data_IF_620618576043
#
_entry.id   IF_620618576043
#
_cell.length_a   1.000
_cell.length_b   1.000
_cell.length_c   1.000
_cell.angle_alpha   90.00
_cell.angle_beta   90.00
_cell.angle_gamma   90.00
#
_symmetry.space_group_name_H-M   'P 1'
#
loop_
_entity.id
_entity.type
_entity.pdbx_description
1 polymer ?
#
# COMPACT_ATOMS: atom_id res chain seq x y z
N UNK A 1 9.26 32.02 4.98
CA UNK A 1 9.18 30.73 4.64
C UNK A 1 8.58 30.12 5.87
N UNK A 2 7.45 29.59 5.34
CA UNK A 2 6.67 28.36 6.31
C UNK A 2 7.93 27.51 6.88
N UNK A 3 8.41 27.56 8.13
CA UNK A 3 8.76 25.72 8.91
C UNK A 3 8.72 24.55 9.27
N UNK A 4 9.64 23.76 8.43
CA UNK A 4 8.59 22.58 8.07
C UNK A 4 7.93 21.84 10.06
N UNK A 5 6.81 21.25 9.62
CA UNK A 5 5.93 21.10 11.32
C UNK A 5 6.51 19.27 11.14
N UNK A 6 7.68 19.11 11.38
CA UNK A 6 8.36 17.92 11.77
C UNK A 6 7.29 17.03 12.87
N UNK A 7 7.04 17.93 13.49
CA UNK A 7 6.37 17.21 15.10
C UNK A 7 4.97 16.64 14.25
N UNK A 8 4.21 17.59 13.56
CA UNK A 8 2.90 17.07 12.83
C UNK A 8 3.58 15.49 11.86
N UNK A 9 4.41 15.53 11.24
CA UNK A 9 4.88 14.72 9.87
C UNK A 9 5.54 13.53 10.83
N UNK A 10 5.40 13.66 12.00
CA UNK A 10 6.11 12.83 13.02
C UNK A 10 4.98 11.60 13.30
N UNK A 11 3.64 12.46 13.88
CA UNK A 11 2.45 11.97 14.41
C UNK A 11 1.63 11.42 13.46
N UNK A 12 1.86 12.00 12.21
CA UNK A 12 1.13 11.66 11.07
C UNK A 12 1.46 10.18 10.78
N UNK A 13 2.86 10.15 10.30
CA UNK A 13 3.78 8.82 10.00
C UNK A 13 3.63 7.51 11.24
N UNK A 14 3.44 7.73 12.38
CA UNK A 14 3.00 7.28 13.85
C UNK A 14 1.54 6.83 13.45
N UNK A 15 0.64 7.72 13.14
CA UNK A 15 -1.01 7.11 12.84
C UNK A 15 -0.78 6.13 11.46
N UNK A 16 -0.09 6.47 10.44
CA UNK A 16 -0.17 5.79 9.57
C UNK A 16 0.74 4.08 9.49
N UNK A 17 1.38 4.28 10.49
CA UNK A 17 2.18 3.02 10.83
C UNK A 17 1.04 2.04 11.25
N UNK A 18 0.32 2.64 12.68
CA UNK A 18 -0.63 2.06 13.20
C UNK A 18 -1.64 1.08 12.45
N UNK A 19 -2.60 2.59 11.31
CA UNK A 19 -3.56 2.12 10.47
C UNK A 19 -2.95 0.92 9.67
N UNK A 20 -1.48 0.68 9.19
CA UNK A 20 -1.33 0.10 7.88
C UNK A 20 -1.08 -1.18 8.50
N UNK A 21 -0.73 -1.20 9.76
CA UNK A 21 -0.26 -2.22 10.98
C UNK A 21 -1.66 -3.21 11.18
N UNK A 22 -2.72 -2.53 11.61
CA UNK A 22 -3.87 -2.70 11.47
C UNK A 22 -4.60 -3.53 10.65
N UNK A 23 -4.36 -2.62 9.13
CA UNK A 23 -5.14 -3.46 7.81
C UNK A 23 -4.10 -4.39 7.35
N UNK A 24 -2.92 -4.71 7.81
CA UNK A 24 -2.04 -5.74 7.40
C UNK A 24 -2.65 -7.38 8.32
N UNK A 25 -2.83 -7.14 9.52
CA UNK A 25 -2.92 -8.41 9.85
C UNK A 25 -3.94 -8.93 9.14
N UNK A 26 -5.40 -8.21 8.38
CA UNK A 26 -6.00 -8.92 7.37
C UNK A 26 -5.63 -10.08 6.66
N UNK A 27 -4.47 -9.91 5.48
CA UNK A 27 -4.23 -11.19 5.04
C UNK A 27 -3.11 -11.79 5.67
N UNK A 28 -2.58 -11.66 6.73
CA UNK A 28 -1.97 -12.23 7.55
C UNK A 28 -2.76 -13.23 8.22
N UNK A 29 -4.13 -13.69 8.38
CA UNK A 29 -4.74 -14.61 9.04
C UNK A 29 -5.56 -15.42 8.18
N UNK A 30 -5.43 -15.35 7.11
CA UNK A 30 -5.85 -15.79 5.75
C UNK A 30 -5.78 -17.18 6.13
N UNK A 31 -4.56 -17.98 6.50
CA UNK A 31 -4.46 -19.93 6.88
C UNK A 31 -5.70 -19.73 7.71
N UNK A 32 -5.58 -19.21 9.01
CA UNK A 32 -6.16 -19.42 10.28
C UNK A 32 -7.75 -19.32 10.15
N UNK A 33 -8.23 -18.51 9.26
CA UNK A 33 -9.59 -18.10 8.76
C UNK A 33 -9.99 -19.45 7.91
N UNK A 34 -9.28 -19.53 6.87
CA UNK A 34 -9.08 -20.95 5.88
C UNK A 34 -9.06 -21.91 6.79
N UNK A 35 -8.52 -22.47 7.83
CA UNK A 35 -8.93 -23.68 8.33
C UNK A 35 -10.25 -23.75 9.23
N UNK A 36 -9.84 -22.41 10.39
CA UNK A 36 -11.40 -22.22 10.59
C UNK A 36 -12.88 -22.74 10.06
N UNK A 37 -12.79 -22.08 9.51
CA UNK A 37 -14.20 -21.28 8.50
C UNK A 37 -14.12 -22.76 6.83
N UNK A 38 -13.03 -23.18 6.51
CA UNK A 38 -12.79 -23.91 5.21
C UNK A 38 -13.40 -23.58 4.58
N UNK A 39 -12.65 -22.22 4.30
CA UNK A 39 -12.74 -21.17 3.60
C UNK A 39 -11.91 -21.83 2.10
N UNK A 40 -12.81 -21.42 0.33
CA UNK A 40 -11.85 -21.79 -0.69
C UNK A 40 -11.13 -20.55 -0.38
N UNK A 41 -9.93 -20.78 -1.54
CA UNK A 41 -8.92 -19.76 -1.77
C UNK A 41 -9.63 -18.53 -2.39
N UNK A 42 -10.50 -18.88 -3.43
CA UNK A 42 -11.54 -18.08 -4.03
C UNK A 42 -12.22 -16.89 -2.85
N UNK A 43 -12.78 -16.75 -1.98
CA UNK A 43 -13.55 -16.53 -0.57
C UNK A 43 -12.36 -16.09 -0.30
N UNK A 44 -10.73 -16.23 -0.04
CA UNK A 44 -9.69 -15.51 0.42
C UNK A 44 -9.77 -14.06 -0.22
N UNK A 45 -9.73 -14.41 -1.45
CA UNK A 45 -9.21 -13.67 -2.29
C UNK A 45 -10.49 -12.32 -2.18
N UNK A 46 -11.53 -13.04 -1.84
CA UNK A 46 -12.86 -12.05 -2.09
C UNK A 46 -12.53 -11.41 -0.96
N UNK A 47 -12.45 -11.71 0.18
CA UNK A 47 -11.80 -10.93 1.81
C UNK A 47 -10.92 -9.84 1.26
N UNK A 48 -9.95 -10.08 0.13
CA UNK A 48 -9.09 -9.11 -0.03
C UNK A 48 -9.90 -8.12 -1.17
N UNK A 49 -10.39 -8.33 -1.82
CA UNK A 49 -11.29 -8.02 -2.94
C UNK A 49 -11.71 -6.92 -2.07
N UNK A 50 -13.00 -6.92 -1.51
CA UNK A 50 -13.62 -6.52 -0.68
C UNK A 50 -13.11 -5.36 -0.07
N UNK A 51 -11.94 -5.79 0.86
CA UNK A 51 -11.08 -4.12 1.56
C UNK A 51 -10.96 -3.67 0.54
N UNK A 52 -10.17 -3.88 -0.84
CA UNK A 52 -8.99 -3.11 -1.22
C UNK A 52 -10.21 -2.05 -2.39
N UNK A 53 -11.05 -2.55 -2.57
CA UNK A 53 -12.02 -2.25 -3.65
C UNK A 53 -12.80 -1.02 -3.09
N UNK A 54 -13.76 -1.41 -1.65
CA UNK A 54 -13.97 -0.02 -0.80
C UNK A 54 -12.81 0.44 -0.14
N UNK A 55 -11.82 0.55 -0.44
CA UNK A 55 -10.98 1.32 -0.29
C UNK A 55 -10.55 2.46 -0.94
N UNK A 56 -10.34 1.52 -2.59
CA UNK A 56 -10.21 2.21 -3.18
C UNK A 56 -10.32 3.29 -4.20
N UNK A 57 -11.59 2.37 -4.63
CA UNK A 57 -13.30 3.71 -4.82
C UNK A 57 -13.26 4.85 -4.86
N UNK A 58 -13.22 4.93 -3.15
CA UNK A 58 -13.76 5.69 -2.65
C UNK A 58 -12.53 6.69 -2.44
N UNK A 59 -11.63 7.05 -1.94
CA UNK A 59 -10.26 7.14 -2.61
C UNK A 59 -10.14 8.33 -3.14
N UNK A 60 -10.36 8.79 -4.41
CA UNK A 60 -10.94 10.31 -5.83
C UNK A 60 -11.89 10.76 -4.92
N UNK A 61 -12.88 9.55 -4.30
CA UNK A 61 -13.96 10.88 -3.91
C UNK A 61 -14.11 11.06 -2.78
N UNK A 62 -13.44 10.66 -1.81
CA UNK A 62 -13.30 11.14 -0.27
C UNK A 62 -11.94 12.45 -0.79
N UNK A 63 -11.13 12.30 -1.57
CA UNK A 63 -9.63 12.95 -1.72
C UNK A 63 -10.37 14.32 -2.45
N UNK A 64 -11.33 14.36 -3.50
CA UNK A 64 -12.06 15.66 -3.99
C UNK A 64 -12.85 16.06 -3.22
N UNK A 65 -13.27 15.44 -2.74
CA UNK A 65 -14.90 15.84 -1.13
C UNK A 65 -13.86 16.55 -0.27
N UNK A 66 -13.01 16.40 -0.12
CA UNK A 66 -11.99 17.01 1.44
C UNK A 66 -10.96 18.28 0.62
N UNK A 67 -10.77 18.70 -0.88
CA UNK A 67 -10.25 19.23 -1.34
C UNK A 67 -11.08 20.44 -1.07
N UNK A 68 -12.43 20.20 -1.55
CA UNK A 68 -13.48 21.57 -1.26
C UNK A 68 -13.96 21.58 -0.03
N UNK A 69 -13.85 20.75 0.69
CA UNK A 69 -14.61 20.51 2.48
C UNK A 69 -13.44 20.17 3.17
N UNK A 70 -12.76 20.59 3.55
CA UNK A 70 -11.75 20.52 4.79
C UNK A 70 -12.24 20.72 6.06
N UNK A 71 -12.02 18.92 6.46
CA UNK A 71 -12.79 18.51 7.87
C UNK A 71 -11.57 18.54 8.54
N UNK A 72 -10.95 19.15 9.67
CA UNK A 72 -9.82 19.04 10.44
C UNK A 72 -10.24 17.59 11.72
N UNK A 73 -11.06 17.22 11.67
CA UNK A 73 -11.24 15.87 12.13
C UNK A 73 -11.52 14.45 11.39
N UNK A 74 -11.43 14.36 10.03
CA UNK A 74 -12.20 13.78 9.62
C UNK A 74 -10.80 12.05 9.62
N UNK A 75 -9.64 12.16 9.51
CA UNK A 75 -8.90 11.45 10.29
C UNK A 75 -8.80 10.69 11.56
N UNK A 76 -9.78 11.35 13.01
CA UNK A 76 -9.55 10.70 14.31
C UNK A 76 -10.86 10.24 13.53
N UNK A 77 -12.05 10.66 13.12
CA UNK A 77 -13.56 10.07 13.07
C UNK A 77 -13.34 8.90 11.82
N UNK A 78 -12.36 8.59 10.98
CA UNK A 78 -12.05 7.65 9.82
C UNK A 78 -11.51 6.58 11.40
N UNK A 79 -10.63 6.83 11.85
CA UNK A 79 -10.24 5.70 12.90
C UNK A 79 -10.97 5.53 14.14
N UNK A 80 -11.70 5.66 14.35
CA UNK A 80 -12.67 5.24 15.09
C UNK A 80 -13.62 4.69 14.19
N UNK A 81 -14.51 4.38 13.18
CA UNK A 81 -14.82 3.55 12.26
C UNK A 81 -14.02 2.41 11.81
N UNK A 82 -12.48 2.40 11.99
CA UNK A 82 -11.40 1.51 11.72
C UNK A 82 -11.25 0.31 13.02
N UNK A 83 -11.75 1.24 14.41
CA UNK A 83 -11.22 0.43 15.49
C UNK A 83 -13.06 -0.39 15.35
N UNK A 84 -13.69 0.21 15.35
CA UNK A 84 -15.29 -0.65 15.14
C UNK A 84 -15.57 -1.71 14.13
N UNK A 85 -14.67 -1.70 12.96
CA UNK A 85 -14.86 -2.80 12.63
C UNK A 85 -14.00 -3.99 12.97
N UNK A 86 -12.71 -3.11 13.02
CA UNK A 86 -11.72 -4.16 14.24
C UNK A 86 -12.80 -5.20 15.05
N UNK A 87 -13.36 -4.49 15.87
CA UNK A 87 -13.77 -5.38 16.99
C UNK A 87 -14.90 -6.14 15.99
N UNK A 88 -15.67 -5.87 15.22
CA UNK A 88 -16.77 -6.88 14.46
C UNK A 88 -15.74 -7.70 13.70
N UNK A 89 -14.53 -7.46 12.77
CA UNK A 89 -13.47 -8.43 12.63
C UNK A 89 -12.98 -9.63 13.58
N UNK A 90 -13.15 -9.47 14.87
CA UNK A 90 -12.69 -9.99 15.83
C UNK A 90 -13.40 -10.97 16.46
N UNK A 91 -14.83 -10.80 16.09
CA UNK A 91 -16.20 -11.77 16.79
C UNK A 91 -17.04 -12.24 15.53
N UNK A 92 -16.17 -12.03 14.47
CA UNK A 92 -16.73 -12.55 13.23
C UNK A 92 -17.00 -13.78 13.11
N UNK A 93 -18.16 -14.25 13.34
CA UNK A 93 -18.45 -15.86 12.99
C UNK A 93 -19.08 -16.63 11.78
N UNK A 94 -19.10 -15.68 10.68
CA UNK A 94 -19.64 -16.07 8.99
C UNK A 94 -18.73 -14.86 8.14
N UNK A 95 -18.73 -16.07 7.27
CA UNK A 95 -18.31 -14.98 5.75
C UNK A 95 -18.66 -13.80 5.16
N UNK A 96 -20.04 -13.82 5.40
CA UNK A 96 -20.90 -12.35 4.95
C UNK A 96 -20.13 -11.27 6.00
N UNK A 97 -20.36 -12.18 7.24
CA UNK A 97 -19.63 -10.72 8.37
C UNK A 97 -18.35 -10.44 8.52
N UNK A 98 -17.28 -11.26 8.03
CA UNK A 98 -16.05 -11.15 7.82
C UNK A 98 -16.16 -10.15 6.44
N UNK A 99 -16.38 -10.31 5.61
CA UNK A 99 -16.44 -9.24 4.58
C UNK A 99 -17.60 -7.84 4.95
N UNK A 100 -18.27 -7.94 5.45
CA UNK A 100 -18.62 -6.88 6.06
C UNK A 100 -17.66 -5.95 7.12
N UNK A 101 -17.15 -6.85 7.70
CA UNK A 101 -15.83 -5.89 8.81
C UNK A 101 -14.77 -5.64 7.73
N UNK A 102 -14.36 -5.94 6.78
CA UNK A 102 -13.24 -5.46 5.97
C UNK A 102 -13.59 -4.66 4.94
N UNK A 103 -14.99 -4.65 4.52
CA UNK A 103 -15.58 -3.69 4.00
C UNK A 103 -15.32 -2.62 4.37
N UNK A 104 -15.76 -2.44 5.74
CA UNK A 104 -16.08 -0.95 6.85
C UNK A 104 -14.57 -0.59 7.01
N UNK A 105 -13.45 -1.27 7.06
CA UNK A 105 -11.93 -1.22 7.29
C UNK A 105 -11.76 -0.62 6.06
N UNK A 106 -12.02 -0.77 5.37
CA UNK A 106 -11.92 -0.21 3.98
C UNK A 106 -12.09 1.19 3.63
N UNK A 107 -13.35 1.44 3.94
CA UNK A 107 -14.39 2.79 3.90
C UNK A 107 -13.49 3.62 4.63
N UNK A 108 -13.11 3.22 5.90
CA UNK A 108 -12.21 4.49 7.21
C UNK A 108 -10.77 4.21 6.15
N UNK A 109 -10.00 3.46 5.74
CA UNK A 109 -8.87 3.50 4.88
C UNK A 109 -9.23 4.54 3.55
N UNK A 110 -10.22 4.37 3.17
CA UNK A 110 -10.52 5.35 1.92
C UNK A 110 -10.35 6.99 2.33
N UNK A 111 -11.03 7.51 3.39
CA UNK A 111 -10.49 8.47 3.96
C UNK A 111 -8.96 8.73 4.39
N UNK A 112 -8.24 8.18 4.98
CA UNK A 112 -7.22 7.79 5.38
C UNK A 112 -5.90 8.61 4.41
N UNK A 113 -5.96 7.71 3.94
CA UNK A 113 -4.59 7.67 3.10
C UNK A 113 -4.62 9.59 2.29
N UNK A 114 -5.84 9.87 1.59
CA UNK A 114 -5.96 11.22 0.92
C UNK A 114 -5.31 12.32 1.80
N UNK A 115 -6.17 12.34 2.61
CA UNK A 115 -6.17 13.48 3.77
C UNK A 115 -4.81 13.67 4.22
N UNK A 116 -4.37 12.07 5.00
CA UNK A 116 -3.31 12.15 5.67
C UNK A 116 -1.93 12.68 4.69
N UNK A 117 -2.18 12.37 3.89
CA UNK A 117 -1.05 13.02 1.98
C UNK A 117 -1.26 14.17 2.27
N UNK A 118 -2.26 14.89 2.23
CA UNK A 118 -2.55 16.06 1.95
C UNK A 118 -1.90 17.55 3.30
N UNK A 119 -2.15 16.67 4.87
CA UNK A 119 -1.94 17.05 6.12
C UNK A 119 -0.63 17.18 5.73
N UNK A 120 0.36 16.25 5.95
CA UNK A 120 1.53 15.89 5.39
C UNK A 120 2.51 17.10 4.23
N UNK A 121 2.07 17.37 3.34
CA UNK A 121 2.06 18.15 2.39
C UNK A 121 1.93 19.71 2.61
N UNK A 122 0.89 19.86 3.17
CA UNK A 122 1.00 21.43 4.43
C UNK A 122 1.90 21.29 5.45
N UNK A 123 2.56 20.48 6.25
CA UNK A 123 3.31 20.01 7.39
C UNK A 123 4.70 20.25 6.67
N UNK A 124 4.93 20.46 5.47
CA UNK A 124 6.06 20.15 4.53
C UNK A 124 7.27 21.45 4.76
N UNK A 125 6.81 22.67 4.99
CA UNK A 125 7.20 23.83 5.18
C UNK A 125 7.92 23.84 3.02
N UNK A 126 7.87 23.43 2.36
CA UNK A 126 8.22 23.28 1.17
C UNK A 126 8.97 22.01 0.79
N UNK A 127 8.99 21.42 1.67
CA UNK A 127 9.90 19.83 1.11
C UNK A 127 8.84 18.83 1.22
N UNK A 128 7.71 19.04 -0.04
CA UNK A 128 7.17 18.07 0.06
C UNK A 128 7.58 16.44 -0.52
N UNK A 129 8.45 15.86 -1.09
CA UNK A 129 9.01 15.01 -0.96
C UNK A 129 9.49 14.45 0.18
N UNK A 130 10.17 15.20 0.84
CA UNK A 130 10.76 14.61 2.60
C UNK A 130 9.48 14.12 2.92
N UNK A 131 8.51 15.19 3.40
CA UNK A 131 7.02 15.29 4.25
C UNK A 131 6.64 13.83 3.59
N UNK A 132 6.02 13.66 2.33
CA UNK A 132 5.16 12.41 1.83
C UNK A 132 6.34 11.05 2.04
N UNK A 133 7.69 10.86 1.65
CA UNK A 133 8.39 10.28 2.66
C UNK A 133 8.20 9.49 3.90
N UNK A 134 8.35 10.62 4.89
CA UNK A 134 8.22 10.81 6.17
C UNK A 134 6.74 9.69 6.65
N UNK A 135 5.78 9.89 5.56
CA UNK A 135 4.79 9.65 6.10
C UNK A 135 4.57 8.26 5.32
N UNK A 136 4.95 7.84 4.11
CA UNK A 136 5.19 6.68 3.29
C UNK A 136 5.75 5.51 4.66
N UNK A 137 7.16 5.98 4.90
CA UNK A 137 7.52 4.98 6.09
C UNK A 137 6.96 4.41 7.07
N UNK A 138 6.01 5.48 7.45
CA UNK A 138 5.04 4.67 8.44
C UNK A 138 4.12 3.84 7.73
N UNK A 139 3.32 3.88 7.02
CA UNK A 139 2.52 2.50 6.59
C UNK A 139 3.35 1.43 6.03
N UNK A 140 4.37 1.82 5.16
CA UNK A 140 5.39 0.23 5.16
C UNK A 140 5.61 -0.43 6.03
N UNK A 141 6.38 0.57 7.55
CA UNK A 141 6.66 0.05 8.43
C UNK A 141 5.30 -1.08 8.97
N UNK A 142 4.31 -0.08 9.13
CA UNK A 142 3.18 -0.80 9.96
C UNK A 142 2.84 -2.02 8.93
N UNK A 143 2.74 -1.94 7.73
CA UNK A 143 2.37 -3.29 6.35
C UNK A 143 3.33 -4.29 7.17
N UNK A 144 4.35 -4.40 6.99
CA UNK A 144 5.05 -4.93 7.58
C UNK A 144 5.17 -5.44 8.72
N UNK A 145 4.65 -5.45 9.93
CA UNK A 145 4.01 -5.49 11.10
C UNK A 145 2.88 -6.41 11.54
N UNK A 146 2.24 -6.57 10.90
CA UNK A 146 0.95 -7.28 10.50
C UNK A 146 1.23 -9.10 10.24
N UNK A 147 2.06 -9.32 9.58
CA UNK A 147 2.41 -11.16 9.36
C UNK A 147 3.32 -11.49 11.25
N UNK A 148 3.81 -10.51 11.46
CA UNK A 148 5.05 -10.48 12.91
C UNK A 148 3.87 -10.58 13.90
N UNK A 149 2.37 -10.07 14.07
CA UNK A 149 1.61 -9.44 14.95
C UNK A 149 0.94 -10.86 15.47
N UNK A 150 0.69 -11.24 13.83
CA UNK A 150 -0.44 -12.50 13.57
C UNK A 150 0.35 -13.70 13.96
N UNK A 151 1.32 -14.20 13.71
CA UNK A 151 2.18 -14.80 14.17
C UNK A 151 2.34 -14.84 15.86
N UNK A 152 2.36 -14.11 16.32
CA UNK A 152 2.94 -13.83 17.88
C UNK A 152 1.44 -13.31 18.68
N UNK A 153 0.39 -13.45 18.50
CA UNK A 153 -1.02 -12.65 19.52
C UNK A 153 -1.84 -13.41 18.28
N UNK A 154 -2.45 -13.51 16.96
CA UNK A 154 -3.59 -13.98 16.59
C UNK A 154 -3.32 -15.48 16.48
N UNK A 155 -2.64 -16.28 16.07
CA UNK A 155 -2.04 -17.37 15.88
C UNK A 155 -2.12 -18.12 17.34
N UNK A 156 -1.69 -17.83 18.73
CA UNK A 156 -1.74 -18.16 19.77
C UNK A 156 -2.82 -18.02 20.58
N UNK A 157 -3.33 -17.00 20.48
CA UNK A 157 -4.94 -16.40 21.13
C UNK A 157 -6.08 -16.47 20.36
N UNK A 158 -5.72 -17.36 18.89
CA UNK A 158 -6.92 -16.68 18.02
C UNK A 158 -7.52 -15.80 17.33
N UNK A 159 -8.57 -16.05 16.78
CA UNK A 159 -9.44 -15.00 16.30
C UNK A 159 -9.56 -13.20 16.86
N UNK A 160 -10.22 -13.67 18.40
CA UNK A 160 -10.88 -13.20 19.30
C UNK A 160 -9.47 -12.08 19.84
N UNK A 161 -8.30 -12.24 19.69
CA UNK A 161 -7.48 -11.69 19.57
C UNK A 161 -7.08 -10.14 18.83
N UNK A 162 -7.63 -10.58 17.86
CA UNK A 162 -7.79 -9.47 16.92
C UNK A 162 -8.52 -7.53 17.78
N UNK A 163 -8.72 -8.17 18.66
CA UNK A 163 -9.52 -7.34 19.82
C UNK A 163 -8.55 -6.06 20.24
N UNK A 164 -7.29 -7.19 20.54
CA UNK A 164 -5.78 -6.24 20.92
C UNK A 164 -5.55 -5.08 20.10
N UNK A 165 -5.75 -5.05 18.93
CA UNK A 165 -5.32 -4.48 18.03
C UNK A 165 -6.48 -2.85 18.32
N UNK A 166 -7.30 -3.14 19.11
CA UNK A 166 -8.53 -1.74 19.47
C UNK A 166 -7.52 -0.92 19.76
N UNK A 167 -6.36 -1.21 21.30
CA UNK A 167 -5.74 -0.31 21.67
C UNK A 167 -4.79 0.35 20.47
N UNK A 168 -4.64 0.23 19.38
CA UNK A 168 -3.78 1.33 18.34
C UNK A 168 -4.28 1.72 17.57
N UNK A 169 -5.75 1.42 17.64
CA UNK A 169 -6.85 2.16 16.98
C UNK A 169 -7.43 3.29 17.54
N UNK A 170 -7.32 3.08 18.96
CA UNK A 170 -7.80 4.04 20.35
C UNK A 170 -6.37 5.32 20.17
N UNK A 171 -4.79 4.85 20.16
CA UNK A 171 -3.67 5.20 20.04
C UNK A 171 -3.39 6.47 18.74
N UNK A 172 -3.94 5.68 17.88
CA UNK A 172 -3.96 6.13 16.53
C UNK A 172 -4.88 7.28 16.66
N UNK A 173 -6.19 6.89 16.89
CA UNK A 173 -7.52 8.23 17.07
C UNK A 173 -6.82 9.43 17.49
N UNK A 174 -6.72 9.13 19.05
CA UNK A 174 -6.27 10.36 19.82
C UNK A 174 -4.56 11.04 19.09
N UNK A 175 -3.84 10.27 18.58
CA UNK A 175 -2.78 11.38 18.02
C UNK A 175 -3.43 12.08 16.89
N UNK A 176 -3.80 11.05 15.94
CA UNK A 176 -4.80 12.30 14.80
C UNK A 176 -5.64 13.15 15.42
N UNK A 177 -6.51 13.35 16.01
CA UNK A 177 -7.21 13.98 17.11
C UNK A 177 -6.26 16.08 17.30
N UNK A 178 -4.66 14.96 17.80
CA UNK A 178 -3.75 16.80 18.11
C UNK A 178 -3.67 16.83 16.39
N UNK A 179 -3.59 15.82 15.28
CA UNK A 179 -3.13 16.50 14.08
C UNK A 179 -4.52 17.47 13.49
N UNK A 180 -5.36 17.07 13.95
CA UNK A 180 -6.97 17.70 13.58
C UNK A 180 -6.94 18.87 13.99
N UNK A 181 -6.80 19.49 15.73
CA UNK A 181 -6.62 20.67 16.14
C UNK A 181 -5.43 21.43 15.46
N UNK A 182 -3.92 20.83 14.90
CA UNK A 182 -3.38 21.90 14.50
C UNK A 182 -3.85 22.17 12.66
N UNK A 183 -4.43 21.22 12.23
CA UNK A 183 -4.79 21.44 10.82
C UNK A 183 -5.68 22.53 10.50
N UNK A 184 -6.70 22.46 11.70
CA UNK A 184 -7.92 23.22 11.95
C UNK A 184 -7.68 25.10 12.14
N UNK A 185 -6.49 25.31 13.13
CA UNK A 185 -6.10 26.61 13.20
C UNK A 185 -5.10 26.89 11.87
N UNK A 186 -4.37 25.55 11.30
CA UNK A 186 -3.92 26.03 9.89
C UNK A 186 -4.94 26.75 8.67
N UNK A 187 -5.54 26.01 8.72
CA UNK A 187 -7.30 26.35 7.88
C UNK A 187 -7.48 27.78 8.37
N UNK A 188 -7.79 28.35 9.16
CA UNK A 188 -8.28 29.56 9.62
C UNK A 188 -6.96 30.91 9.46
N UNK A 189 -5.98 30.24 9.12
CA UNK A 189 -4.69 30.99 8.98
C UNK A 189 -4.71 31.05 7.28
N UNK A 190 -5.45 30.28 6.95
CA UNK A 190 -5.51 30.66 5.39
C UNK A 190 -5.97 30.98 4.30
N UNK A 191 -7.41 31.54 5.03
CA UNK A 191 -8.66 32.25 4.57
C UNK A 191 -8.10 33.46 3.84
N UNK A 192 -6.51 33.85 3.79
CA UNK A 192 -6.64 34.98 3.14
C UNK A 192 -5.87 34.89 2.11
N UNK A 193 -4.75 34.10 1.63
CA UNK A 193 -3.59 33.77 0.89
C UNK A 193 -3.81 33.16 -0.27
N UNK A 194 -4.33 33.20 -1.51
CA UNK A 194 -4.63 32.56 -3.19
C UNK A 194 -3.12 32.59 -3.65
N UNK A 195 -1.85 31.90 -3.16
CA UNK A 195 -0.49 32.29 -4.02
C UNK A 195 -0.75 31.44 -4.99
N UNK A 196 -1.05 31.77 -6.26
CA UNK A 196 -1.14 31.14 -7.56
C UNK A 196 0.78 30.72 -7.70
N UNK A 197 1.28 29.44 -7.33
CA UNK A 197 2.84 28.86 -8.04
C UNK A 197 2.46 28.62 -9.36
N UNK A 198 3.06 29.35 -10.23
CA UNK A 198 3.54 28.69 -11.60
C UNK A 198 4.24 27.88 -11.28
N UNK A 199 4.35 26.38 -11.87
CA UNK A 199 4.62 25.34 -11.84
C UNK A 199 5.19 24.86 -13.30
N UNK A 200 6.86 24.90 -13.61
CA UNK A 200 7.27 24.71 -14.40
C UNK A 200 7.22 23.60 -15.07
N UNK A 201 6.24 23.33 -16.64
CA UNK A 201 5.61 22.71 -17.30
C UNK A 201 6.31 21.63 -17.88
N UNK A 202 6.63 20.58 -18.19
CA UNK A 202 7.82 20.24 -18.73
C UNK A 202 7.35 19.86 -20.68
N UNK A 203 7.55 20.76 -21.31
CA UNK A 203 7.50 20.58 -22.97
C UNK A 203 7.78 19.36 -23.42
N UNK A 204 6.60 18.45 -22.80
CA UNK A 204 5.97 17.24 -23.78
C UNK A 204 5.04 17.74 -24.79
N UNK A 205 5.12 16.59 -25.61
CA UNK A 205 3.42 16.56 -26.90
C UNK A 205 2.38 15.95 -25.89
N UNK A 206 1.41 15.96 -26.14
CA UNK A 206 0.38 15.47 -25.79
C UNK A 206 0.31 14.08 -25.94
N UNK A 207 0.22 13.62 -27.01
CA UNK A 207 0.82 11.69 -27.17
C UNK A 207 2.03 11.15 -26.48
N UNK A 208 3.23 12.18 -26.19
CA UNK A 208 3.82 11.30 -25.23
C UNK A 208 3.41 11.37 -23.87
N UNK A 209 2.93 12.17 -23.40
CA UNK A 209 2.52 12.12 -21.87
C UNK A 209 1.44 10.93 -21.60
N UNK A 210 0.21 10.97 -22.90
CA UNK A 210 -0.48 9.79 -22.62
C UNK A 210 -0.17 8.67 -23.22
N UNK A 211 0.72 8.24 -23.29
CA UNK A 211 1.58 6.98 -23.86
C UNK A 211 2.49 6.93 -22.33
N UNK A 212 3.00 7.89 -21.75
CA UNK A 212 3.75 7.71 -20.27
C UNK A 212 2.85 7.27 -19.52
N UNK A 213 1.77 8.34 -19.28
CA UNK A 213 0.58 7.43 -18.51
C UNK A 213 0.58 5.73 -18.66
N UNK A 214 -0.31 5.77 -19.68
CA UNK A 214 -0.66 4.09 -20.39
C UNK A 214 0.60 3.27 -19.56
N UNK A 215 1.91 3.42 -20.06
CA UNK A 215 3.10 2.53 -19.54
C UNK A 215 3.37 2.66 -17.93
N UNK A 216 2.63 3.48 -17.46
CA UNK A 216 2.99 3.96 -15.76
C UNK A 216 2.02 2.50 -15.14
N UNK A 217 0.58 2.66 -15.97
CA UNK A 217 -0.89 2.34 -15.44
C UNK A 217 -0.60 0.89 -15.92
N UNK A 218 0.37 0.49 -16.68
CA UNK A 218 0.81 -1.22 -16.91
C UNK A 218 1.96 -1.45 -16.14
N UNK A 219 2.69 -0.90 -16.03
CA UNK A 219 3.54 -1.43 -14.78
C UNK A 219 2.73 -0.95 -13.33
N UNK A 220 1.88 -0.23 -13.12
CA UNK A 220 1.12 -0.66 -11.46
C UNK A 220 0.68 -1.78 -11.36
N UNK A 221 -0.19 -1.99 -12.86
CA UNK A 221 -0.68 -3.66 -13.50
C UNK A 221 0.50 -4.55 -12.70
N UNK A 222 1.48 -4.66 -13.52
CA UNK A 222 2.25 -5.38 -13.80
C UNK A 222 2.88 -5.49 -11.58
N UNK A 223 3.09 -4.46 -11.46
CA UNK A 223 3.62 -4.73 -9.99
C UNK A 223 2.25 -5.13 -8.89
N UNK A 224 1.47 -4.61 -9.29
CA UNK A 224 0.43 -5.16 -7.83
C UNK A 224 -0.41 -6.52 -7.93
N UNK A 225 -0.66 -6.42 -9.15
CA UNK A 225 -0.98 -8.24 -9.19
C UNK A 225 -0.59 -9.45 -8.61
N UNK A 226 1.33 -8.70 -8.91
CA UNK A 226 2.34 -9.66 -8.32
C UNK A 226 2.83 -9.54 -6.94
N UNK A 227 2.49 -8.59 -6.24
CA UNK A 227 2.29 -8.34 -5.28
C UNK A 227 1.08 -9.04 -4.08
N UNK A 228 -0.03 -8.58 -4.52
CA UNK A 228 -1.22 -9.04 -4.47
C UNK A 228 -1.17 -10.68 -4.37
N UNK A 229 -0.23 -11.50 -5.56
CA UNK A 229 -0.18 -12.69 -5.21
C UNK A 229 0.69 -13.33 -4.08
N UNK A 230 2.11 -12.41 -4.08
CA UNK A 230 2.76 -12.68 -2.52
C UNK A 230 2.27 -12.01 -1.77
N UNK A 231 1.24 -11.31 -1.49
CA UNK A 231 0.67 -10.59 0.28
C UNK A 231 -0.12 -11.72 0.73
N UNK A 232 -1.30 -12.26 -0.23
CA UNK A 232 -2.35 -13.18 0.19
C UNK A 232 -1.83 -14.51 -0.14
N UNK A 233 -1.13 -14.96 -1.00
CA UNK A 233 -0.76 -15.94 -0.81
C UNK A 233 0.28 -17.15 -1.00
N UNK A 234 1.59 -16.24 -0.30
CA UNK A 234 2.78 -16.82 0.12
C UNK A 234 3.09 -17.62 1.06
N UNK A 235 1.91 -17.12 2.38
CA UNK A 235 2.13 -18.19 3.28
C UNK A 235 1.51 -19.36 2.78
N UNK A 236 0.45 -19.58 2.08
CA UNK A 236 0.21 -21.17 1.89
C UNK A 236 1.41 -21.68 0.90
N UNK A 237 1.39 -20.64 0.25
CA UNK A 237 2.62 -21.45 -0.67
C UNK A 237 3.65 -22.21 -0.53
N UNK A 238 4.56 -21.25 0.82
CA UNK A 238 5.17 -21.96 2.02
C UNK A 238 4.65 -23.22 2.54
N UNK A 239 3.43 -23.10 2.94
CA UNK A 239 2.62 -24.32 3.75
C UNK A 239 2.41 -25.56 2.64
N UNK A 240 2.22 -25.78 1.83
CA UNK A 240 1.98 -26.29 0.82
C UNK A 240 3.07 -26.69 0.02
N UNK A 241 4.48 -26.17 -0.18
CA UNK A 241 5.41 -27.16 -0.89
C UNK A 241 6.55 -27.54 0.03
N UNK A 242 6.60 -26.70 1.14
CA UNK A 242 7.75 -26.97 2.07
C UNK A 242 7.48 -27.51 3.81
N UNK A 243 5.71 -27.56 3.68
CA UNK A 243 5.07 -28.54 4.73
C UNK A 243 5.94 -27.88 6.50
N UNK A 244 5.85 -26.16 6.02
CA UNK A 244 6.42 -25.30 7.51
C UNK A 244 5.02 -24.81 8.12
N UNK A 245 5.46 -24.85 9.16
CA UNK A 245 4.23 -24.30 10.27
C UNK A 245 3.82 -23.12 9.57
N UNK A 246 2.35 -22.59 10.13
CA UNK A 246 1.77 -21.19 9.78
C UNK A 246 2.39 -20.02 10.72
N UNK A 247 3.07 -20.38 11.79
CA UNK A 247 3.71 -19.46 12.32
C UNK A 247 5.38 -19.11 11.55
N UNK A 248 5.71 -20.46 11.02
CA UNK A 248 7.44 -19.27 10.25
C UNK A 248 6.84 -19.11 8.98
N UNK A 249 5.51 -19.52 8.05
CA UNK A 249 4.92 -18.50 7.22
C UNK A 249 4.94 -17.31 7.48
N UNK A 250 4.49 -17.03 8.42
CA UNK A 250 4.26 -15.48 9.21
C UNK A 250 5.61 -14.37 8.50
N UNK A 251 6.36 -15.45 9.41
CA UNK A 251 7.60 -15.10 9.64
C UNK A 251 8.30 -15.10 8.34
N UNK A 252 8.37 -15.57 7.26
CA UNK A 252 8.97 -15.19 6.24
C UNK A 252 7.92 -14.45 5.41
N UNK A 253 6.61 -13.84 5.41
CA UNK A 253 5.71 -12.88 5.14
C UNK A 253 6.29 -11.37 5.66
N UNK A 254 6.33 -11.67 6.98
CA UNK A 254 7.36 -10.43 7.48
C UNK A 254 8.40 -10.24 6.87
N UNK A 255 9.44 -10.81 6.78
CA UNK A 255 10.51 -10.64 6.22
C UNK A 255 10.37 -9.85 4.64
N UNK A 256 9.85 -10.39 3.85
CA UNK A 256 9.13 -10.02 2.90
C UNK A 256 8.66 -8.59 2.79
N UNK A 257 7.77 -8.60 3.95
CA UNK A 257 7.23 -6.99 3.73
C UNK A 257 8.16 -5.96 4.28
N UNK A 258 8.97 -6.25 5.37
CA UNK A 258 10.30 -5.68 5.61
C UNK A 258 11.28 -5.05 5.23
N UNK A 259 11.92 -5.81 4.28
CA UNK A 259 12.66 -5.82 2.73
C UNK A 259 11.64 -5.00 1.88
N UNK A 260 10.01 -4.87 1.70
CA UNK A 260 9.76 -4.02 0.68
C UNK A 260 9.56 -2.43 1.79
N UNK A 261 9.68 -2.23 2.42
CA UNK A 261 9.62 -1.09 2.86
C UNK A 261 10.78 -0.29 2.95
N UNK A 262 11.94 -1.40 3.59
CA UNK A 262 13.61 -0.66 3.37
C UNK A 262 13.08 -0.32 1.67
N UNK A 263 13.19 -1.32 0.66
CA UNK A 263 13.13 -0.80 -0.81
C UNK A 263 12.55 0.34 -1.01
N UNK A 264 11.33 0.41 -0.74
CA UNK A 264 10.74 2.28 -0.82
C UNK A 264 11.27 3.15 -0.32
N UNK A 265 12.17 3.12 0.69
CA UNK A 265 12.77 4.26 1.04
C UNK A 265 14.08 4.29 0.25
N UNK A 266 14.65 3.74 -0.13
CA UNK A 266 16.11 3.36 -0.97
C UNK A 266 15.65 3.92 -3.02
N UNK A 267 14.46 3.51 -2.85
CA UNK A 267 13.82 3.82 -4.21
C UNK A 267 13.84 5.13 -4.21
N UNK A 268 13.23 6.02 -3.40
CA UNK A 268 13.26 7.65 -3.34
C UNK A 268 14.26 8.21 -3.36
N UNK A 269 15.02 7.85 -2.61
CA UNK A 269 16.90 8.13 -2.25
C UNK A 269 17.52 7.99 -4.69
N UNK A 270 17.52 6.95 -4.33
CA UNK A 270 17.72 6.47 -5.87
C UNK A 270 16.99 7.66 -6.91
N UNK A 271 15.74 7.50 -7.17
CA UNK A 271 15.09 8.48 -7.91
C UNK A 271 15.77 9.68 -7.98
N UNK A 272 15.39 10.55 -7.07
CA UNK A 272 16.39 11.76 -6.74
C UNK A 272 17.49 11.55 -7.52
N UNK A 273 18.24 10.51 -7.35
CA UNK A 273 19.95 10.79 -7.62
C UNK A 273 20.47 9.94 -9.37
N UNK A 274 19.58 9.15 -9.75
CA UNK A 274 19.93 8.39 -10.68
C UNK A 274 18.32 8.49 -11.91
N UNK A 275 17.37 9.32 -11.53
CA UNK A 275 16.55 9.70 -12.26
C UNK A 275 15.67 8.09 -12.44
N UNK A 276 14.15 9.15 -12.04
CA UNK A 276 12.94 7.92 -11.71
C UNK A 276 12.34 7.20 -12.52
N UNK A 277 12.92 7.16 -13.89
CA UNK A 277 13.09 6.41 -15.03
C UNK A 277 13.99 5.24 -14.68
N UNK A 278 14.84 5.54 -14.58
CA UNK A 278 15.63 4.19 -14.25
C UNK A 278 15.52 3.36 -12.93
N UNK A 279 15.20 4.05 -12.04
CA UNK A 279 14.30 3.49 -10.80
C UNK A 279 13.20 2.36 -11.07
N UNK A 280 12.08 2.82 -11.89
CA UNK A 280 11.29 2.61 -12.26
C UNK A 280 11.41 1.45 -13.15
N UNK A 281 12.29 1.33 -13.92
CA UNK A 281 12.56 -0.09 -14.83
C UNK A 281 13.73 -0.88 -14.28
N UNK A 282 14.74 -0.65 -13.41
CA UNK A 282 15.34 -1.77 -12.44
C UNK A 282 14.90 -2.32 -11.59
N UNK A 283 13.73 -1.41 -11.04
CA UNK A 283 13.03 -2.13 -9.68
C UNK A 283 12.00 -3.24 -10.44
N UNK A 284 10.98 -2.91 -11.54
CA UNK A 284 10.03 -4.04 -11.69
C UNK A 284 10.65 -4.98 -12.74
N UNK A 285 11.43 -4.69 -13.94
CA UNK A 285 12.37 -5.49 -14.28
C UNK A 285 13.58 -6.60 -13.75
N UNK A 286 13.99 -6.13 -12.42
CA UNK A 286 15.52 -6.26 -11.95
C UNK A 286 14.66 -7.64 -11.11
N UNK A 287 13.22 -7.23 -10.58
CA UNK A 287 12.72 -7.94 -9.83
C UNK A 287 12.68 -9.71 -10.15
N UNK A 288 11.88 -9.91 -11.85
CA UNK A 288 11.64 -10.49 -12.78
C UNK A 288 12.63 -12.02 -12.24
N UNK A 289 14.12 -12.15 -12.36
CA UNK A 289 14.88 -12.84 -12.59
C UNK A 289 15.07 -13.82 -11.21
N UNK A 290 14.38 -13.05 -9.96
CA UNK A 290 14.29 -13.62 -8.84
C UNK A 290 12.69 -14.30 -8.65
N UNK A 291 12.02 -13.80 -9.33
CA UNK A 291 10.64 -14.14 -9.24
C UNK A 291 10.20 -15.49 -10.01
N UNK A 292 10.54 -15.31 -10.63
CA UNK A 292 10.71 -16.42 -12.06
C UNK A 292 11.69 -17.65 -11.32
N UNK A 293 12.70 -17.36 -11.06
CA UNK A 293 13.08 -18.55 -10.01
C UNK A 293 12.48 -19.23 -8.61
N UNK A 294 11.83 -18.25 -7.55
CA UNK A 294 11.45 -18.50 -6.66
C UNK A 294 10.22 -19.74 -6.30
N UNK A 295 9.27 -19.81 -7.42
CA UNK A 295 9.14 -20.93 -7.62
C UNK A 295 9.60 -22.55 -7.37
N UNK A 296 10.98 -22.63 -7.85
CA UNK A 296 11.47 -23.86 -8.07
C UNK A 296 12.95 -24.22 -7.19
N UNK A 297 12.88 -23.31 -6.28
CA UNK A 297 13.87 -23.21 -5.51
C UNK A 297 13.57 -24.22 -4.28
N UNK A 298 14.46 -24.50 -2.82
CA UNK A 298 14.37 -24.87 -1.47
C UNK A 298 14.16 -23.34 -0.39
N UNK A 299 13.40 -23.79 0.64
CA UNK A 299 12.86 -22.97 1.16
C UNK A 299 14.16 -21.96 1.71
N UNK A 300 15.54 -22.08 2.01
CA UNK A 300 16.06 -21.02 2.52
C UNK A 300 16.18 -19.94 1.10
N UNK A 301 16.54 -20.61 0.02
CA UNK A 301 16.61 -19.15 -1.33
C UNK A 301 15.14 -19.05 -1.61
N UNK A 302 14.05 -20.19 -1.44
CA UNK A 302 12.50 -18.98 -1.30
C UNK A 302 12.81 -17.91 -0.98
N UNK A 303 13.00 -17.90 0.55
CA UNK A 303 12.99 -16.85 1.44
C UNK A 303 14.19 -15.42 1.58
N UNK A 304 15.52 -16.05 1.28
CA UNK A 304 16.08 -14.99 0.15
C UNK A 304 15.88 -14.14 -0.85
N UNK A 305 15.21 -15.10 -2.10
CA UNK A 305 14.47 -14.59 -3.27
C UNK A 305 13.13 -13.61 -2.65
N UNK A 306 12.47 -14.30 -2.15
CA UNK A 306 11.56 -12.94 -1.75
C UNK A 306 11.98 -11.61 -0.83
N UNK A 307 13.29 -12.20 0.08
CA UNK A 307 13.39 -10.54 0.43
C UNK A 307 14.28 -9.84 -0.65
N UNK A 308 14.87 -10.28 -1.38
CA UNK A 308 15.45 -9.56 -2.51
C UNK A 308 14.22 -8.73 -3.65
N UNK A 309 13.33 -9.68 -3.85
CA UNK A 309 11.95 -9.32 -4.80
C UNK A 309 10.96 -8.11 -4.19
N UNK A 310 11.46 -8.39 -2.66
CA UNK A 310 10.83 -7.01 -1.66
C UNK A 310 11.51 -5.58 -1.93
N UNK A 311 12.34 -5.77 -1.42
CA UNK A 311 13.72 -4.89 -1.70
C UNK A 311 13.39 -4.02 -3.38
N UNK A 312 13.75 -5.13 -4.35
CA UNK A 312 13.28 -4.50 -6.02
C UNK A 312 12.44 -4.00 -6.02
N UNK A 313 11.22 -4.89 -5.75
CA UNK A 313 10.22 -4.25 -6.51
C UNK A 313 9.28 -3.05 -5.68
N UNK A 314 9.34 -2.86 -4.55
CA UNK A 314 8.82 -2.33 -4.11
C UNK A 314 9.36 -0.40 -3.77
N UNK A 315 10.73 -0.29 -4.62
CA UNK A 315 11.74 0.92 -4.72
C UNK A 315 10.65 1.45 -5.83
N UNK A 316 10.32 1.03 -6.99
CA UNK A 316 9.61 1.60 -7.95
C UNK A 316 8.10 2.83 -7.64
N UNK A 317 7.55 2.92 -6.37
CA UNK A 317 6.18 3.11 -6.51
C UNK A 317 6.38 4.56 -5.73
N UNK A 318 7.13 4.91 -5.32
CA UNK A 318 7.47 6.84 -4.96
C UNK A 318 7.98 7.15 -6.62
N UNK A 319 8.77 6.56 -7.10
CA UNK A 319 9.06 7.45 -8.62
C UNK A 319 8.06 7.14 -9.47
N UNK A 320 6.92 5.82 -9.50
CA UNK A 320 5.87 6.07 -10.50
C UNK A 320 5.16 7.48 -10.54
N UNK A 321 4.50 7.37 -8.73
CA UNK A 321 3.87 8.66 -8.54
C UNK A 321 4.59 9.76 -8.81
N UNK A 322 5.88 9.78 -8.41
CA UNK A 322 6.34 11.45 -8.87
C UNK A 322 6.54 11.64 -10.35
N UNK A 323 6.92 10.76 -11.12
CA UNK A 323 7.17 10.74 -12.26
C UNK A 323 5.61 10.84 -12.51
N UNK A 324 4.65 10.22 -12.65
CA UNK A 324 2.97 11.04 -12.85
C UNK A 324 2.66 12.01 -12.60
N UNK A 325 3.01 12.78 -11.55
CA UNK A 325 2.65 13.87 -10.82
C UNK A 325 3.70 15.02 -11.71
N UNK A 326 4.81 14.86 -12.33
CA UNK A 326 6.17 15.30 -12.95
C UNK A 326 5.36 16.12 -14.65
N UNK A 327 4.77 14.60 -15.47
CA UNK A 327 4.25 14.87 -16.26
C UNK A 327 2.95 15.56 -16.49
N UNK A 328 2.40 16.06 -14.84
CA UNK A 328 0.50 16.47 -15.44
C UNK A 328 0.47 17.56 -13.96
N UNK A 329 1.61 18.28 -13.80
CA UNK A 329 1.81 19.26 -12.34
C UNK A 329 0.81 20.16 -12.16
N UNK A 330 -0.34 20.09 -12.86
CA UNK A 330 -1.76 21.46 -12.30
C UNK A 330 -2.73 20.15 -12.28
N UNK A 331 -2.45 18.95 -11.67
CA UNK A 331 -3.31 17.48 -11.62
C UNK A 331 -3.05 16.97 -10.68
N UNK A 332 -1.82 16.85 -9.43
CA UNK A 332 -0.98 16.35 -8.52
C UNK A 332 -2.37 15.57 -7.92
N UNK A 333 -2.92 15.79 -6.97
CA UNK A 333 -3.83 15.79 -6.12
C UNK A 333 -4.99 14.64 -6.94
N UNK A 334 -5.50 14.71 -8.53
CA UNK A 334 -6.33 13.83 -8.88
C UNK A 334 -5.05 12.71 -9.70
N UNK A 335 -3.82 12.59 -10.10
CA UNK A 335 -2.20 11.66 -10.53
C UNK A 335 -2.36 10.75 -9.21
N UNK A 336 -2.21 11.09 -8.11
CA UNK A 336 -1.63 10.77 -7.10
C UNK A 336 -2.86 9.97 -6.18
N UNK A 337 -4.36 10.29 -6.67
CA UNK A 337 -5.62 9.40 -5.87
C UNK A 337 -5.82 8.49 -6.99
N UNK A 338 -5.62 8.68 -8.37
CA UNK A 338 -6.00 7.93 -9.33
C UNK A 338 -4.39 6.49 -9.00
N UNK A 339 -3.09 6.63 -9.02
CA UNK A 339 -2.20 5.66 -8.65
C UNK A 339 -2.44 4.85 -7.24
N UNK A 340 -2.58 5.75 -6.42
CA UNK A 340 -3.13 5.32 -4.98
C UNK A 340 -4.91 4.17 -5.40
N UNK A 341 -5.39 4.63 -6.05
CA UNK A 341 -6.42 3.54 -6.14
C UNK A 341 -6.33 2.68 -7.13
N UNK A 342 -5.39 2.88 -8.20
CA UNK A 342 -5.04 2.21 -9.13
C UNK A 342 -4.44 0.55 -7.95
N UNK A 343 -3.34 0.82 -7.38
CA UNK A 343 -2.63 0.39 -6.42
C UNK A 343 -3.45 -0.63 -5.57
N UNK A 344 -4.49 -0.34 -4.83
CA UNK A 344 -5.55 -0.99 -4.19
C UNK A 344 -6.28 -1.61 -4.87
N UNK A 345 -6.85 -1.13 -6.07
CA UNK A 345 -8.14 -1.76 -6.49
C UNK A 345 -6.99 -3.05 -7.53
N UNK A 346 -6.35 -3.50 -8.24
CA UNK A 346 -5.48 -3.98 -9.07
C UNK A 346 -5.00 -4.61 -7.77
N UNK A 347 -4.82 -4.69 -6.95
CA UNK A 347 -4.11 -5.50 -5.84
C UNK A 347 -5.52 -6.49 -5.38
N UNK A 348 -6.32 -5.74 -4.98
CA UNK A 348 -7.90 -6.35 -5.20
C UNK A 348 -8.27 -7.52 -5.70
N UNK A 349 -8.29 -6.95 -7.10
CA UNK A 349 -8.86 -7.59 -8.18
C UNK A 349 -7.71 -8.79 -8.60
N UNK A 350 -6.37 -8.74 -8.42
CA UNK A 350 -5.28 -9.65 -8.66
C UNK A 350 -5.35 -10.75 -7.37
N UNK A 351 -6.06 -10.18 -6.22
CA UNK A 351 -5.99 -11.33 -4.70
C UNK A 351 -7.31 -12.18 -5.25
N UNK A 352 -8.45 -11.38 -5.56
CA UNK A 352 -9.59 -12.82 -6.30
C UNK A 352 -9.23 -13.47 -7.30
N UNK A 353 -8.61 -13.11 -8.89
CA UNK A 353 -8.34 -13.71 -9.80
C UNK A 353 -7.47 -14.96 -9.27
N UNK A 354 -6.13 -14.34 -8.79
CA UNK A 354 -5.19 -15.76 -8.03
C UNK A 354 -6.02 -16.59 -7.21
N UNK A 355 -6.82 -16.30 -6.24
CA UNK A 355 -7.86 -17.05 -5.55
C UNK A 355 -8.83 -18.17 -6.47
N UNK A 356 -8.86 -17.52 -6.96
CA UNK A 356 -10.20 -18.50 -7.89
C UNK A 356 -9.30 -19.61 -8.83
N UNK A 357 -7.82 -18.96 -9.41
CA UNK A 357 -7.20 -19.59 -10.15
C UNK A 357 -6.56 -21.10 -9.63
N UNK A 358 -5.92 -20.37 -7.86
CA UNK A 358 -5.26 -21.54 -6.73
C UNK A 358 -6.61 -22.36 -6.61
N UNK A 359 -8.04 -22.38 -6.67
CA UNK A 359 -8.87 -23.87 -6.46
C UNK A 359 -8.83 -24.69 -7.27
N UNK A 360 -8.48 -23.92 -8.52
CA UNK A 360 -8.53 -24.62 -9.42
C UNK A 360 -7.29 -25.72 -10.57
N UNK A 361 -5.87 -24.76 -10.05
CA UNK A 361 -4.78 -24.98 -10.20
C UNK A 361 -3.67 -25.21 -9.36
N UNK A 362 -3.77 -24.99 -8.21
CA UNK A 362 -3.00 -25.35 -7.02
C UNK A 362 -2.31 -23.87 -6.79
N UNK A 363 -1.41 -23.17 -5.30
CA UNK A 363 -0.87 -22.34 -4.99
C UNK A 363 0.51 -22.97 -6.00
N UNK A 364 1.27 -23.59 -5.99
CA UNK A 364 2.28 -23.74 -6.33
C UNK A 364 1.97 -23.13 -8.03
N UNK A 365 0.77 -23.30 -8.92
CA UNK A 365 0.74 -22.76 -10.36
C UNK A 365 0.49 -21.36 -10.20
N UNK A 366 0.05 -20.38 -9.54
CA UNK A 366 -0.10 -18.95 -9.24
C UNK A 366 1.41 -18.22 -9.18
N UNK A 367 2.38 -18.80 -8.34
CA UNK A 367 3.08 -18.35 -8.12
C UNK A 367 4.17 -18.62 -9.63
N UNK A 368 4.28 -19.50 -10.49
CA UNK A 368 4.69 -19.81 -12.00
C UNK A 368 4.22 -18.97 -12.94
N UNK A 369 2.61 -18.24 -12.86
CA UNK A 369 1.94 -17.52 -13.90
C UNK A 369 2.42 -16.10 -12.84
N UNK A 370 2.47 -15.67 -11.99
CA UNK A 370 2.74 -14.09 -11.36
C UNK A 370 3.97 -13.82 -11.73
N UNK A 371 4.76 -14.85 -11.49
CA UNK A 371 6.00 -14.33 -12.07
C UNK A 371 6.31 -14.18 -13.29
N UNK A 372 5.67 -13.98 -14.24
CA UNK A 372 5.89 -13.19 -15.47
C UNK A 372 5.74 -11.91 -15.79
N UNK A 373 4.63 -11.70 -14.22
CA UNK A 373 4.43 -10.43 -14.50
C UNK A 373 5.43 -9.20 -14.52
N UNK A 374 6.42 -9.30 -13.63
CA UNK A 374 7.73 -8.16 -13.45
C UNK A 374 8.26 -8.15 -14.97
N UNK A 375 8.55 -9.26 -15.83
CA UNK A 375 8.84 -9.02 -17.36
C UNK A 375 8.92 -8.14 -18.16
N UNK A 376 7.14 -7.33 -17.62
CA UNK A 376 6.29 -5.90 -18.41
C UNK A 376 7.31 -4.91 -17.73
N UNK A 377 8.06 -4.82 -17.01
CA UNK A 377 9.32 -4.03 -17.02
C UNK A 377 9.92 -3.29 -17.57
N UNK A 378 9.99 -4.19 -18.89
CA UNK A 378 11.14 -3.95 -20.13
C UNK A 378 10.32 -2.87 -21.09
N UNK A 379 9.09 -2.68 -20.46
CA UNK A 379 8.11 -1.25 -21.40
C UNK A 379 8.42 0.35 -20.61
N UNK A 380 9.16 -0.23 -19.89
CA UNK A 380 9.38 1.55 -18.81
C UNK A 380 10.49 1.80 -19.38
N UNK A 381 11.60 0.93 -20.20
CA UNK A 381 12.77 1.43 -21.45
C UNK A 381 12.15 2.54 -22.10
N UNK A 382 10.52 2.54 -22.52
CA UNK A 382 10.27 3.89 -23.49
C UNK A 382 9.89 5.08 -22.63
N UNK A 383 9.40 5.09 -21.54
CA UNK A 383 9.69 6.28 -20.87
C UNK A 383 10.30 7.39 -21.07
N UNK A 384 9.88 8.70 -21.16
CA UNK A 384 10.59 9.73 -21.18
C UNK A 384 11.97 10.16 -20.48
N UNK A 385 12.96 10.46 -20.56
CA UNK A 385 14.03 10.38 -19.58
C UNK A 385 13.29 12.03 -18.72
N UNK A 386 12.59 12.52 -18.09
CA UNK A 386 12.63 13.86 -17.68
C UNK A 386 13.38 14.47 -17.01
N UNK A 387 14.84 13.79 -16.44
CA UNK A 387 15.56 14.57 -15.67
C UNK A 387 16.55 15.54 -16.67
N UNK A 388 16.62 14.90 -18.14
CA UNK A 388 16.90 15.86 -18.77
C UNK A 388 16.60 16.84 -19.75
N UNK A 389 15.22 17.26 -19.03
CA UNK A 389 14.24 18.02 -19.68
C UNK A 389 14.05 19.10 -18.52
N UNK A 390 14.66 18.95 -17.04
CA UNK A 390 14.61 20.03 -16.36
C UNK A 390 15.85 20.71 -16.27
#
# INVERSE_FOLDING_TARGET
MNETAYAILFIISISHFLNDMIQSVIPSIYPILKEQYRFTFAQIGMITLCFQLTSSILQPVTGHWADRHPRPYSLSVGMCFTLVDLLMLAFADSFVLILSAVSAIGLGSSVFHPESSRVAQLASGGKKSLAQSIFQVGGNGGSACGPLLAALIVLPFGQVSIAFFAVAAILASGLLYKVGRWYGAKLVGMTGHTATRQTKTIPLSRHTVHTAMFILVALIFSKYFYLSCMTAYFTFFLIDKFGVSVQTSQLCLFAFLAASAVGTLGGGLLGDRYGRKYVIWGSILGAAPFALLLPYVNLPLTILLAIIIGLVISSAFSSIVVYATDLLPNKVGMVSGMFFGLMFGLGGIGSAFFGWLADHTGVAFIFRISALLPLLGIIAGFLPDTKKMV
#
